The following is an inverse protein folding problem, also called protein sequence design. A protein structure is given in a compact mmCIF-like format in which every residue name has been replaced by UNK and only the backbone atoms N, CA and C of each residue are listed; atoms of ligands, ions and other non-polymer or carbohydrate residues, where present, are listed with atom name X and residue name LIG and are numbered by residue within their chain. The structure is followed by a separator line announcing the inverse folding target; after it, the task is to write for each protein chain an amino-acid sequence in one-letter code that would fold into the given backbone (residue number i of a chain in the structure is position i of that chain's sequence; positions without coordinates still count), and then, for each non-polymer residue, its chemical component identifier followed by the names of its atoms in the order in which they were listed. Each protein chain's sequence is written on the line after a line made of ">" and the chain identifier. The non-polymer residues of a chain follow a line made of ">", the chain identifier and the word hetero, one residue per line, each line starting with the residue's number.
data_IF_492230660542
#
_entry.id   IF_492230660542
#
_cell.length_a   1.000
_cell.length_b   1.000
_cell.length_c   1.000
_cell.angle_alpha   90.00
_cell.angle_beta   90.00
_cell.angle_gamma   90.00
#
_symmetry.space_group_name_H-M   'P 1'
#
loop_
_entity.id
_entity.type
_entity.pdbx_description
1 polymer ?
#
# COMPACT_ATOMS: atom_id res chain seq x y z
N UNK A 1 -9.52 8.07 13.33
CA UNK A 1 -8.50 7.07 13.08
C UNK A 1 -9.47 7.05 11.53
N UNK A 2 -8.50 6.48 10.63
CA UNK A 2 -8.68 6.08 9.51
C UNK A 2 -9.75 4.55 9.26
N UNK A 3 -10.31 4.55 8.78
CA UNK A 3 -11.33 3.06 8.90
C UNK A 3 -10.20 2.15 7.84
N UNK A 4 -10.34 0.80 8.32
CA UNK A 4 -9.74 -0.28 7.52
C UNK A 4 -10.25 -0.64 6.10
N UNK A 5 -9.62 -0.92 5.01
CA UNK A 5 -10.86 -1.91 4.00
C UNK A 5 -9.75 -2.66 3.58
N UNK A 6 -10.87 -3.28 2.66
CA UNK A 6 -11.25 -4.69 2.37
C UNK A 6 -10.94 -4.74 0.09
N UNK A 7 -10.18 -5.35 -0.55
CA UNK A 7 -10.41 -5.55 -1.82
C UNK A 7 -10.22 -7.13 -1.55
N UNK A 8 -11.18 -7.81 -2.32
CA UNK A 8 -11.11 -9.25 -2.69
C UNK A 8 -11.61 -9.47 -4.15
N UNK A 9 -10.85 -10.22 -4.69
CA UNK A 9 -11.25 -10.66 -5.85
C UNK A 9 -10.27 -12.33 -5.98
N UNK A 10 -11.15 -12.89 -7.22
CA UNK A 10 -11.35 -14.27 -7.59
C UNK A 10 -9.63 -14.27 -8.81
N UNK A 11 -8.68 -15.00 -8.56
CA UNK A 11 -8.10 -14.65 -9.74
C UNK A 11 -8.45 -15.54 -11.11
N UNK A 12 -7.67 -15.61 -11.74
CA UNK A 12 -8.43 -16.51 -12.91
C UNK A 12 -7.87 -18.27 -12.81
N UNK A 13 -6.29 -18.58 -12.49
CA UNK A 13 -6.09 -19.56 -11.81
C UNK A 13 -5.80 -19.78 -10.24
N UNK A 14 -6.30 -20.37 -9.49
CA UNK A 14 -5.76 -20.70 -7.65
C UNK A 14 -7.23 -20.16 -7.10
N UNK A 15 -7.15 -20.19 -5.44
CA UNK A 15 -8.21 -19.54 -4.64
C UNK A 15 -8.34 -18.30 -5.00
N UNK A 16 -9.30 -17.93 -4.08
CA UNK A 16 -10.51 -16.72 -3.81
C UNK A 16 -9.19 -15.59 -3.28
N UNK A 17 -8.66 -14.22 -3.22
CA UNK A 17 -7.73 -14.12 -2.47
C UNK A 17 -8.76 -12.42 -1.69
N UNK A 18 -8.02 -11.56 -0.82
CA UNK A 18 -8.08 -10.99 -0.59
C UNK A 18 -6.73 -9.78 0.36
N UNK A 19 -6.89 -8.71 0.18
CA UNK A 19 -5.72 -7.56 0.79
C UNK A 19 -6.85 -7.02 2.07
N UNK A 20 -6.58 -7.01 3.07
CA UNK A 20 -7.22 -6.03 4.25
C UNK A 20 -6.36 -5.34 4.05
N UNK A 21 -6.23 -3.95 4.44
CA UNK A 21 -5.98 -2.55 4.78
C UNK A 21 -5.57 -2.07 5.76
N UNK A 22 -5.36 -2.26 7.05
CA UNK A 22 -5.15 -1.81 8.37
C UNK A 22 -4.80 -0.19 8.62
N UNK A 23 -4.88 0.84 9.25
CA UNK A 23 -4.46 1.68 9.42
C UNK A 23 -3.63 1.39 11.06
N UNK A 24 -1.91 1.78 11.37
CA UNK A 24 -1.29 1.29 12.26
C UNK A 24 -1.31 2.87 13.12
N UNK A 25 -1.51 2.68 14.51
CA UNK A 25 -1.92 3.31 15.30
C UNK A 25 -0.43 3.96 15.93
N UNK A 26 0.73 3.19 15.72
CA UNK A 26 2.01 3.06 16.50
C UNK A 26 2.99 2.99 15.54
N UNK A 27 4.33 3.21 15.68
CA UNK A 27 5.30 2.92 14.50
C UNK A 27 5.61 3.69 13.30
N UNK A 28 6.41 3.42 12.26
CA UNK A 28 7.05 4.21 11.29
C UNK A 28 6.04 4.09 10.08
N UNK A 29 5.16 3.53 10.02
CA UNK A 29 4.42 2.75 8.99
C UNK A 29 3.10 3.62 9.38
N UNK A 30 2.28 4.07 8.10
CA UNK A 30 0.74 4.61 8.27
C UNK A 30 -0.18 3.14 8.16
N UNK A 31 0.06 2.05 7.94
CA UNK A 31 -0.97 1.18 7.34
C UNK A 31 0.08 -0.24 7.32
N UNK A 32 -0.77 -1.20 7.42
CA UNK A 32 -0.32 -2.56 6.60
C UNK A 32 -1.27 -3.06 6.05
N UNK A 33 -0.68 -3.93 4.80
CA UNK A 33 -1.52 -4.61 3.63
C UNK A 33 -1.03 -6.14 4.27
N UNK A 34 -2.20 -6.90 4.40
CA UNK A 34 -2.72 -8.11 4.84
C UNK A 34 -2.90 -8.75 4.09
N UNK A 35 -2.37 -10.00 3.29
CA UNK A 35 -2.83 -10.96 2.45
C UNK A 35 -3.22 -12.04 2.12
N UNK A 36 -4.58 -13.15 2.26
CA UNK A 36 -5.24 -13.48 2.25
C UNK A 36 -5.48 -14.90 1.30
N UNK A 37 -5.88 -15.64 1.45
CA UNK A 37 -5.98 -16.85 0.26
C UNK A 37 -7.21 -17.77 1.02
N UNK A 38 -8.48 -18.05 0.36
CA UNK A 38 -9.28 -18.73 0.75
C UNK A 38 -8.73 -20.18 0.70
N UNK A 39 -8.69 -20.98 1.91
CA UNK A 39 -8.49 -22.60 1.84
C UNK A 39 -9.77 -23.12 2.70
N UNK A 40 -10.08 -23.88 2.24
CA UNK A 40 -10.88 -24.92 3.01
C UNK A 40 -12.04 -24.33 3.68
N UNK A 41 -12.48 -23.29 3.05
CA UNK A 41 -13.41 -22.01 3.39
C UNK A 41 -12.97 -21.56 4.42
N UNK A 42 -11.45 -21.77 4.78
CA UNK A 42 -11.25 -20.55 5.69
C UNK A 42 -10.10 -19.01 5.11
N UNK A 43 -10.00 -18.09 5.34
CA UNK A 43 -9.14 -17.11 4.95
C UNK A 43 -7.99 -17.31 5.76
N UNK A 44 -7.12 -17.97 5.44
CA UNK A 44 -5.43 -18.49 5.73
C UNK A 44 -4.79 -16.54 5.09
N UNK A 45 -3.93 -16.08 6.20
CA UNK A 45 -2.74 -14.77 6.34
C UNK A 45 -1.91 -15.64 5.63
N UNK A 46 -1.39 -14.65 4.42
CA UNK A 46 -0.66 -15.29 3.03
C UNK A 46 0.88 -14.51 3.08
N UNK A 47 0.95 -13.36 3.98
CA UNK A 47 1.81 -12.22 3.65
C UNK A 47 1.57 -10.84 4.75
N UNK A 48 2.49 -10.01 4.71
CA UNK A 48 1.91 -9.01 5.07
C UNK A 48 3.01 -8.06 4.87
N UNK A 49 2.68 -6.37 4.72
CA UNK A 49 3.87 -5.59 4.03
C UNK A 49 3.23 -4.27 4.79
N UNK A 50 4.55 -3.48 5.60
CA UNK A 50 4.27 -2.39 5.68
C UNK A 50 3.95 -1.01 4.80
N UNK A 51 3.57 -0.08 4.81
CA UNK A 51 3.15 1.04 3.81
C UNK A 51 3.28 2.25 4.74
N UNK A 52 3.87 3.39 4.08
CA UNK A 52 4.15 4.89 4.97
C UNK A 52 2.59 5.51 4.15
N UNK A 53 2.04 5.06 2.81
CA UNK A 53 1.18 5.55 2.30
C UNK A 53 0.19 4.86 1.57
N UNK A 54 -1.37 4.92 1.38
CA UNK A 54 -1.58 4.39 0.35
C UNK A 54 -2.49 5.42 -0.74
N UNK A 55 -2.79 5.13 -1.96
CA UNK A 55 -3.59 6.26 -2.81
C UNK A 55 -4.22 5.27 -3.65
N UNK A 56 -5.23 6.01 -4.36
CA UNK A 56 -6.23 5.28 -5.45
C UNK A 56 -6.02 5.87 -6.15
N UNK A 57 -5.29 5.41 -7.58
CA UNK A 57 -5.81 6.03 -8.90
C UNK A 57 -6.74 5.48 -9.70
N UNK A 58 -8.15 6.41 -10.25
CA UNK A 58 -8.78 5.91 -10.83
C UNK A 58 -8.28 6.39 -12.24
N UNK A 59 -8.08 4.98 -13.05
CA UNK A 59 -7.82 5.18 -14.90
C UNK A 59 -8.75 6.16 -15.23
N UNK A 60 -9.50 7.24 -14.66
CA UNK A 60 -10.24 7.70 -15.93
C UNK A 60 -8.88 9.32 -15.77
N UNK A 61 -8.40 9.19 -17.06
CA UNK A 61 -7.52 9.95 -17.63
C UNK A 61 -6.71 11.43 -16.68
N UNK A 62 -6.09 11.23 -15.78
CA UNK A 62 -4.98 12.33 -15.66
C UNK A 62 -3.74 12.05 -14.76
N UNK A 63 -3.07 11.27 -15.20
CA UNK A 63 -1.63 10.59 -14.01
C UNK A 63 -1.05 12.10 -13.86
N UNK A 64 -1.28 12.17 -12.33
CA UNK A 64 -0.71 13.07 -11.51
C UNK A 64 0.19 12.16 -11.01
N UNK A 65 1.29 11.45 -11.43
CA UNK A 65 2.49 11.01 -10.46
C UNK A 65 2.45 10.97 -9.51
N UNK A 66 2.71 10.30 -8.07
CA UNK A 66 3.36 11.27 -7.11
C UNK A 66 4.59 12.03 -6.87
N UNK A 67 4.50 12.70 -6.78
CA UNK A 67 5.59 14.06 -6.48
C UNK A 67 5.91 13.73 -5.11
N UNK A 68 7.50 12.28 -5.56
CA UNK A 68 8.23 12.50 -4.63
C UNK A 68 9.04 13.21 -4.95
N UNK A 69 8.98 14.34 -3.98
CA UNK A 69 9.99 15.76 -3.60
C UNK A 69 11.36 14.75 -2.92
N UNK A 70 12.28 14.73 -3.53
CA UNK A 70 13.48 14.55 -3.36
C UNK A 70 13.86 15.89 -2.68
N UNK A 71 14.55 15.73 -1.55
CA UNK A 71 15.09 17.32 -1.50
C UNK A 71 16.20 17.53 -1.91
N UNK A 72 16.15 18.13 -2.96
CA UNK A 72 17.60 19.19 -3.74
C UNK A 72 18.48 19.14 -2.45
N UNK A 73 19.14 18.67 -2.43
CA UNK A 73 20.44 18.66 -1.15
C UNK A 73 21.96 19.68 -2.01
N UNK A 74 21.33 20.47 -2.91
CA UNK A 74 22.41 21.84 -3.74
C UNK A 74 23.40 22.32 -2.71
N UNK A 75 24.41 21.15 -2.73
CA UNK A 75 25.91 21.80 -2.13
C UNK A 75 26.13 22.83 -3.05
N UNK A 76 26.48 23.90 -2.63
CA UNK A 76 27.20 25.21 -3.06
C UNK A 76 28.75 24.67 -3.25
N UNK A 77 29.16 24.46 -4.25
CA UNK A 77 30.69 24.81 -4.36
C UNK A 77 31.05 26.62 -4.20
N UNK A 78 31.52 26.81 -2.91
CA UNK A 78 32.31 28.26 -2.74
C UNK A 78 33.81 28.01 -2.54
N UNK A 79 34.02 28.27 -3.68
CA UNK A 79 35.26 28.07 -4.49
C UNK A 79 36.08 30.32 -4.10
N UNK A 80 36.78 30.35 -3.12
CA UNK A 80 37.33 31.46 -2.90
C UNK A 80 38.76 31.66 -2.47
#
# INVERSE_FOLDING_TARGET
>A
MRDGFTLQWTPVHGPMRKFVFEPQLEGDYAWARIEFELCESQWREVGIEYLEELSFVSADGNETAPSHAHPHLNGGDTDA
#
